data_IF_527540102435
#
_entry.id   IF_527540102435
#
_cell.length_a   1.000
_cell.length_b   1.000
_cell.length_c   1.000
_cell.angle_alpha   90.00
_cell.angle_beta   90.00
_cell.angle_gamma   90.00
#
_symmetry.space_group_name_H-M   'P 1'
#
loop_
_entity.id
_entity.type
_entity.pdbx_description
1 polymer ?
#
# COMPACT_ATOMS: atom_id res chain seq x y z
N UNK A 1 -53.60 33.28 18.29
CA UNK A 1 -52.87 32.26 17.36
C UNK A 1 -51.96 31.39 17.47
N UNK A 2 -52.88 29.95 17.43
CA UNK A 2 -52.58 28.65 18.02
C UNK A 2 -51.57 28.26 16.49
N UNK A 3 -50.16 28.45 16.74
CA UNK A 3 -49.00 27.62 15.69
C UNK A 3 -49.91 26.01 15.66
N UNK A 4 -50.09 25.62 14.47
CA UNK A 4 -50.36 24.16 14.27
C UNK A 4 -49.06 23.81 13.86
N UNK A 5 -48.90 22.59 14.96
CA UNK A 5 -47.13 22.04 15.08
C UNK A 5 -48.01 20.76 14.03
N UNK A 6 -47.24 20.73 12.66
CA UNK A 6 -47.39 19.77 11.79
C UNK A 6 -46.43 18.32 12.14
N UNK A 7 -46.50 17.33 12.91
CA UNK A 7 -46.08 16.30 12.99
C UNK A 7 -45.89 15.61 11.95
N UNK A 8 -44.84 14.50 11.94
CA UNK A 8 -44.51 13.83 10.87
C UNK A 8 -45.39 12.66 10.57
N UNK A 9 -46.10 11.88 9.97
CA UNK A 9 -46.64 10.92 9.49
C UNK A 9 -45.81 9.67 9.57
N UNK A 10 -46.49 8.39 10.61
CA UNK A 10 -45.10 7.51 10.11
C UNK A 10 -45.21 6.40 8.89
N UNK A 11 -46.05 7.19 8.32
CA UNK A 11 -45.76 6.70 6.32
C UNK A 11 -44.86 7.47 5.75
N UNK A 12 -44.86 8.68 6.26
CA UNK A 12 -43.42 9.58 5.50
C UNK A 12 -42.16 9.12 6.24
N UNK A 13 -42.15 9.15 7.47
CA UNK A 13 -40.94 8.08 7.82
C UNK A 13 -40.48 6.75 6.90
N UNK A 14 -41.46 6.23 7.08
CA UNK A 14 -41.15 4.86 6.02
C UNK A 14 -40.80 5.36 4.83
N UNK A 15 -41.38 5.79 4.08
CA UNK A 15 -41.19 5.86 2.94
C UNK A 15 -39.66 6.94 2.87
N UNK A 16 -39.60 7.83 3.62
CA UNK A 16 -38.00 8.14 3.56
C UNK A 16 -37.03 7.07 3.93
N UNK A 17 -36.93 6.43 4.80
CA UNK A 17 -36.47 4.95 5.01
C UNK A 17 -35.64 4.50 3.70
N UNK A 18 -37.46 3.83 3.35
CA UNK A 18 -36.88 2.98 2.10
C UNK A 18 -36.56 4.06 0.89
N UNK A 19 -36.91 5.02 0.95
CA UNK A 19 -35.67 6.13 -0.50
C UNK A 19 -34.48 6.01 0.13
N UNK A 20 -33.85 6.55 1.22
CA UNK A 20 -32.58 6.31 1.59
C UNK A 20 -32.12 4.92 1.25
N UNK A 21 -32.60 3.96 1.93
CA UNK A 21 -32.22 2.25 1.79
C UNK A 21 -31.65 1.94 0.34
N UNK A 22 -32.53 2.82 -0.51
CA UNK A 22 -32.53 2.41 -2.05
C UNK A 22 -31.20 2.81 -2.76
N UNK A 23 -31.02 4.09 -1.75
CA UNK A 23 -30.15 4.65 -2.73
C UNK A 23 -28.72 4.35 -1.92
N UNK A 24 -28.69 4.38 -0.83
CA UNK A 24 -27.50 3.95 -0.18
C UNK A 24 -26.94 2.19 -0.86
N UNK A 25 -28.31 1.44 -1.25
CA UNK A 25 -27.73 -0.10 -1.99
C UNK A 25 -27.68 0.41 -3.51
N UNK A 26 -27.53 1.16 -3.84
CA UNK A 26 -26.95 1.63 -5.20
C UNK A 26 -25.96 2.16 -5.43
N UNK A 27 -24.92 2.99 -4.00
CA UNK A 27 -24.21 3.89 -4.08
C UNK A 27 -22.94 2.65 -3.50
N UNK A 28 -23.10 1.94 -2.42
CA UNK A 28 -22.25 1.16 -1.56
C UNK A 28 -21.54 0.37 -2.43
N UNK A 29 -21.92 -0.33 -3.44
CA UNK A 29 -21.40 -1.36 -4.57
C UNK A 29 -19.66 -0.64 -5.29
N UNK A 30 -20.45 0.53 -5.38
CA UNK A 30 -19.42 1.40 -6.68
C UNK A 30 -17.89 1.78 -5.73
N UNK A 31 -18.08 1.40 -4.20
CA UNK A 31 -17.06 1.90 -3.32
C UNK A 31 -16.25 0.73 -2.99
N UNK A 32 -16.44 -0.36 -3.38
CA UNK A 32 -15.51 -1.14 -3.15
C UNK A 32 -14.56 -1.85 -4.18
N UNK A 33 -14.66 -1.52 -4.82
CA UNK A 33 -13.77 -1.90 -6.09
C UNK A 33 -12.85 -0.75 -6.00
N UNK A 34 -13.11 0.55 -5.50
CA UNK A 34 -12.44 1.87 -5.42
C UNK A 34 -11.24 1.61 -4.73
N UNK A 35 -11.30 1.23 -3.34
CA UNK A 35 -10.51 0.93 -2.46
C UNK A 35 -9.55 -0.05 -2.92
N UNK A 36 -9.31 -1.01 -3.00
CA UNK A 36 -8.58 -2.00 -3.80
C UNK A 36 -7.68 -1.16 -4.59
N UNK A 37 -7.95 -0.66 -6.15
CA UNK A 37 -7.51 0.22 -6.87
C UNK A 37 -6.67 1.03 -6.50
N UNK A 38 -7.04 1.76 -5.07
CA UNK A 38 -6.49 2.56 -4.40
C UNK A 38 -4.81 1.55 -3.34
N UNK A 39 -5.32 0.63 -2.81
CA UNK A 39 -4.20 0.03 -2.36
C UNK A 39 -3.05 -0.38 -3.41
N UNK A 40 -3.24 -1.03 -4.45
CA UNK A 40 -2.31 -1.37 -5.80
C UNK A 40 -1.76 -0.12 -6.52
N UNK A 41 -2.24 1.21 -6.19
CA UNK A 41 -1.74 2.63 -6.95
C UNK A 41 -0.55 2.76 -5.28
N UNK A 42 -1.41 2.77 -4.31
CA UNK A 42 0.05 3.07 -3.34
C UNK A 42 1.34 1.85 -3.31
N UNK A 43 0.76 0.64 -3.54
CA UNK A 43 1.96 -0.09 -3.43
C UNK A 43 3.02 -0.39 -4.87
N UNK A 44 2.44 0.34 -5.91
CA UNK A 44 2.73 0.69 -7.08
C UNK A 44 3.76 1.90 -7.06
N UNK A 45 3.57 3.15 -5.81
CA UNK A 45 4.39 4.13 -5.79
C UNK A 45 5.23 3.91 -4.56
N UNK A 46 4.84 2.96 -3.32
CA UNK A 46 6.22 2.61 -2.69
C UNK A 46 6.99 1.90 -3.53
N UNK A 47 7.07 0.74 -3.72
CA UNK A 47 7.80 -0.29 -4.79
C UNK A 47 8.81 0.94 -6.20
N UNK A 48 7.68 1.29 -6.47
CA UNK A 48 8.57 2.34 -8.02
C UNK A 48 9.43 3.40 -7.02
N UNK A 49 8.61 4.21 -6.25
CA UNK A 49 9.59 5.52 -6.07
C UNK A 49 10.02 5.36 -4.22
N UNK A 50 9.38 5.49 -3.27
CA UNK A 50 10.02 5.25 -2.01
C UNK A 50 11.13 4.33 -1.39
N UNK A 51 10.28 3.21 -1.81
CA UNK A 51 11.50 1.94 -1.62
C UNK A 51 12.62 2.06 -2.89
N UNK A 52 12.58 2.40 -3.74
CA UNK A 52 13.41 2.64 -4.94
C UNK A 52 14.20 3.38 -4.62
N UNK A 53 14.17 4.91 -4.25
CA UNK A 53 14.82 5.90 -3.89
C UNK A 53 15.65 5.34 -2.84
N UNK A 54 15.09 4.87 -1.66
CA UNK A 54 16.23 4.66 -0.50
C UNK A 54 17.47 3.50 -0.74
N UNK A 55 16.79 2.72 -1.62
CA UNK A 55 17.85 1.84 -2.58
C UNK A 55 18.79 1.92 -3.22
N UNK A 56 18.42 2.94 -3.91
CA UNK A 56 19.09 4.14 -4.99
C UNK A 56 20.16 5.08 -4.25
N UNK A 57 19.75 5.47 -2.84
CA UNK A 57 20.64 6.31 -2.00
C UNK A 57 21.89 4.98 -1.18
N UNK A 58 21.06 3.96 -1.11
CA UNK A 58 21.77 3.30 0.24
C UNK A 58 23.27 2.63 -1.22
N UNK A 59 22.66 2.04 -2.33
CA UNK A 59 23.79 2.05 -3.89
C UNK A 59 25.00 3.31 -3.72
N UNK A 60 24.37 4.40 -3.71
CA UNK A 60 24.96 5.46 -4.37
C UNK A 60 26.33 5.42 -2.95
N UNK A 61 25.93 5.42 -2.21
CA UNK A 61 26.93 5.33 -0.51
C UNK A 61 28.06 4.15 -0.37
N UNK A 62 27.31 3.04 -0.30
CA UNK A 62 27.73 1.77 -0.14
C UNK A 62 28.65 0.95 -1.39
N UNK A 63 28.15 2.07 -3.04
CA UNK A 63 28.36 0.98 -4.01
C UNK A 63 27.27 -0.37 -4.43
N UNK A 64 26.85 -1.26 -3.67
CA UNK A 64 25.97 -2.09 -3.99
C UNK A 64 24.38 -1.75 -2.99
N UNK A 65 23.89 -2.57 -3.55
CA UNK A 65 22.36 -3.02 -2.77
C UNK A 65 22.99 -3.63 -1.98
N UNK A 66 21.63 -3.60 -1.08
CA UNK A 66 21.54 -4.34 0.56
C UNK A 66 21.22 -6.09 -0.13
N UNK A 67 22.20 -6.79 1.02
CA UNK A 67 21.84 -8.11 0.15
C UNK A 67 20.76 -8.83 0.88
N UNK A 68 20.08 -10.04 0.40
CA UNK A 68 18.70 -10.81 1.04
C UNK A 68 18.84 -10.49 2.01
N UNK A 69 19.94 -11.18 2.58
CA UNK A 69 19.98 -10.98 4.53
C UNK A 69 19.44 -10.24 4.84
N UNK A 70 20.51 -8.71 4.49
CA UNK A 70 20.35 -7.61 5.66
C UNK A 70 18.63 -6.94 4.77
N UNK A 71 18.03 -6.94 3.54
CA UNK A 71 16.68 -7.17 3.54
C UNK A 71 16.34 -5.45 3.93
N UNK A 72 14.92 -5.19 3.51
CA UNK A 72 15.08 -3.53 3.95
C UNK A 72 15.55 -2.86 5.23
N UNK A 73 15.28 -3.23 6.02
CA UNK A 73 15.89 -3.35 7.39
C UNK A 73 17.11 -2.22 7.46
N UNK A 74 18.08 -2.25 6.16
CA UNK A 74 19.13 -2.12 5.89
C UNK A 74 18.97 -0.37 5.39
N UNK A 75 18.09 -0.09 4.86
CA UNK A 75 17.43 1.31 4.46
C UNK A 75 17.39 2.17 5.85
N UNK A 76 17.24 1.42 7.29
CA UNK A 76 16.86 2.33 8.16
C UNK A 76 17.93 2.35 9.10
N UNK A 77 18.60 1.63 9.55
CA UNK A 77 19.66 0.67 10.46
C UNK A 77 20.61 0.23 9.59
N UNK A 78 21.91 1.06 9.84
CA UNK A 78 23.04 0.66 8.99
C UNK A 78 24.01 -0.79 9.24
N UNK A 79 23.89 -1.93 8.91
CA UNK A 79 24.59 -3.28 8.58
C UNK A 79 26.01 -2.71 8.86
N UNK A 80 26.41 -3.77 9.20
CA UNK A 80 27.90 -4.23 9.83
C UNK A 80 29.21 -4.13 8.36
N UNK A 81 27.90 -4.48 7.08
CA UNK A 81 29.24 -4.93 6.05
C UNK A 81 28.98 -3.39 4.99
N UNK A 82 27.81 -2.31 5.75
CA UNK A 82 28.26 -0.83 4.82
C UNK A 82 28.49 -0.29 5.50
N UNK A 83 29.92 -0.08 4.80
CA UNK A 83 31.28 1.03 5.67
C UNK A 83 31.03 2.31 5.02
N UNK A 84 29.91 3.03 4.19
CA UNK A 84 29.50 4.03 4.25
C UNK A 84 28.37 4.63 4.31
N UNK A 85 27.85 3.68 5.24
CA UNK A 85 26.27 4.09 5.25
C UNK A 85 26.01 5.39 6.11
N UNK A 86 25.31 5.78 5.01
CA UNK A 86 24.38 7.63 5.81
C UNK A 86 23.36 7.54 6.08
N UNK A 87 22.83 7.08 5.98
CA UNK A 87 21.35 6.87 6.26
C UNK A 87 20.64 7.33 7.90
N UNK A 88 19.57 7.34 8.09
CA UNK A 88 18.55 6.29 7.26
C UNK A 88 17.48 7.16 6.19
N UNK A 89 17.52 5.92 5.22
CA UNK A 89 17.69 6.28 3.72
C UNK A 89 15.89 6.07 3.94
N UNK A 90 15.16 5.55 4.77
CA UNK A 90 13.66 5.61 5.12
C UNK A 90 13.22 5.85 6.60
N UNK A 91 12.23 6.28 6.87
CA UNK A 91 12.08 6.67 8.19
C UNK A 91 11.30 5.90 8.94
N UNK A 92 10.73 4.14 8.07
CA UNK A 92 10.09 3.76 8.78
C UNK A 92 10.03 2.18 8.36
N UNK A 93 10.21 0.74 8.55
CA UNK A 93 9.94 -0.67 7.79
C UNK A 93 9.04 0.04 6.96
N UNK A 94 8.90 -0.59 5.43
CA UNK A 94 8.01 -0.36 4.63
C UNK A 94 6.96 -1.25 4.86
N UNK A 95 5.82 -1.08 4.96
CA UNK A 95 4.42 -1.87 5.06
C UNK A 95 3.57 -1.71 3.43
N UNK A 96 3.33 -3.02 2.88
CA UNK A 96 2.23 -2.68 2.17
C UNK A 96 0.95 -1.94 2.85
N UNK A 97 0.04 -1.82 1.38
CA UNK A 97 -1.45 -0.95 1.96
C UNK A 97 -2.67 -2.10 2.64
N UNK A 98 -2.47 -3.71 2.64
CA UNK A 98 -2.52 -4.41 3.23
C UNK A 98 -2.14 -5.08 4.76
N UNK A 99 -0.97 -4.20 5.31
CA UNK A 99 -0.16 -4.36 6.19
C UNK A 99 0.67 -5.53 6.42
N UNK A 100 1.29 -6.32 5.46
CA UNK A 100 2.26 -6.71 5.36
C UNK A 100 3.68 -6.16 5.34
N UNK A 101 4.90 -6.87 5.59
CA UNK A 101 6.21 -6.38 4.48
C UNK A 101 6.36 -6.21 3.23
N UNK A 102 7.13 -5.96 2.58
CA UNK A 102 7.14 -5.83 1.00
C UNK A 102 8.38 -7.09 0.86
N UNK A 103 8.60 -8.05 0.04
CA UNK A 103 9.71 -8.90 -0.46
C UNK A 103 10.45 -8.66 -1.37
N UNK A 104 11.92 -8.85 -0.42
CA UNK A 104 13.14 -8.34 -1.41
C UNK A 104 14.20 -8.84 -1.49
N UNK A 105 14.50 -9.40 -2.42
CA UNK A 105 15.71 -10.29 -3.08
C UNK A 105 16.63 -9.55 -3.66
N UNK A 106 17.90 -9.78 -3.84
CA UNK A 106 18.81 -8.71 -3.91
C UNK A 106 20.37 -9.91 -3.89
N UNK A 107 20.99 -10.88 -5.40
CA UNK A 107 20.30 -10.30 -6.53
C UNK A 107 19.31 -10.77 -7.05
N UNK A 108 18.16 -10.18 -7.92
CA UNK A 108 17.17 -10.43 -7.92
C UNK A 108 16.92 -11.47 -9.13
N UNK A 109 15.68 -12.50 -9.10
CA UNK A 109 15.70 -13.43 -9.99
C UNK A 109 14.82 -13.02 -11.30
N UNK A 110 14.18 -12.26 -11.14
CA UNK A 110 13.84 -11.33 -12.28
C UNK A 110 14.78 -10.25 -12.98
N UNK A 111 15.00 -9.21 -12.00
CA UNK A 111 16.23 -8.44 -11.91
C UNK A 111 17.61 -8.87 -11.60
N UNK A 112 18.02 -9.45 -12.47
CA UNK A 112 19.23 -10.07 -12.21
C UNK A 112 20.72 -9.49 -11.95
N UNK A 113 20.39 -8.19 -12.34
CA UNK A 113 21.40 -7.03 -12.40
C UNK A 113 21.05 -6.23 -11.06
N UNK A 114 20.03 -6.08 -10.64
CA UNK A 114 19.23 -5.39 -9.64
C UNK A 114 19.12 -6.10 -8.68
N UNK A 115 17.70 -5.66 -7.93
CA UNK A 115 16.53 -6.43 -7.14
C UNK A 115 15.44 -6.66 -7.53
N UNK A 116 14.98 -7.78 -6.80
CA UNK A 116 13.37 -7.64 -7.06
C UNK A 116 12.85 -7.22 -5.46
N UNK A 117 11.78 -6.88 -5.84
CA UNK A 117 10.81 -6.09 -4.82
C UNK A 117 9.64 -6.14 -5.49
N UNK A 118 8.80 -6.12 -4.62
CA UNK A 118 7.14 -7.10 -4.53
C UNK A 118 6.18 -6.83 -3.22
N UNK A 119 4.82 -6.83 -3.62
CA UNK A 119 3.68 -7.08 -2.07
C UNK A 119 3.43 -8.31 -3.15
N UNK A 120 2.63 -9.09 -1.79
CA UNK A 120 1.92 -10.69 -2.13
C UNK A 120 0.24 -10.09 -1.98
N UNK A 121 -0.07 -8.77 -2.25
CA UNK A 121 -1.34 -8.37 -2.54
C UNK A 121 -2.41 -8.31 -1.58
N UNK A 122 -3.65 -8.66 -1.91
CA UNK A 122 -4.38 -8.82 -1.42
C UNK A 122 -4.75 -10.14 -0.61
N UNK A 123 -4.28 -11.50 -1.00
CA UNK A 123 -4.40 -12.62 -0.93
C UNK A 123 -3.67 -12.86 -0.17
N UNK A 124 -2.01 -12.24 0.18
CA UNK A 124 -0.68 -12.56 0.85
C UNK A 124 -0.18 -14.01 0.64
N UNK A 125 -0.46 -14.20 -0.62
CA UNK A 125 0.28 -15.53 -1.68
C UNK A 125 0.71 -15.00 -2.74
N UNK A 126 1.62 -15.64 -3.71
CA UNK A 126 2.74 -15.66 -4.81
C UNK A 126 1.04 -16.07 -5.94
N UNK A 127 0.74 -14.51 -6.53
CA UNK A 127 -0.20 -14.76 -7.18
C UNK A 127 -0.14 -13.80 -8.64
N UNK A 128 -1.37 -13.82 -9.25
CA UNK A 128 -1.72 -12.29 -10.30
C UNK A 128 -1.73 -11.18 -9.74
N UNK A 129 -2.17 -10.90 -8.32
CA UNK A 129 -2.51 -9.60 -7.82
C UNK A 129 -1.15 -8.84 -7.08
N UNK A 130 -0.50 -9.97 -7.31
CA UNK A 130 1.10 -9.44 -6.75
C UNK A 130 1.67 -8.30 -7.36
N UNK A 131 2.01 -6.68 -6.47
CA UNK A 131 2.36 -5.82 -7.33
C UNK A 131 4.19 -6.05 -7.30
N UNK A 132 4.94 -6.26 -8.54
CA UNK A 132 6.13 -6.00 -8.62
C UNK A 132 7.04 -5.26 -9.40
N UNK A 133 8.03 -4.99 -8.58
CA UNK A 133 8.89 -3.59 -9.88
C UNK A 133 9.42 -4.36 -11.09
N UNK A 134 9.30 -5.57 -11.61
CA UNK A 134 9.65 -6.38 -12.61
C UNK A 134 8.42 -6.51 -13.87
N UNK A 135 7.42 -5.52 -13.64
CA UNK A 135 5.88 -5.78 -13.94
C UNK A 135 6.12 -4.10 -15.15
#
# INVERSE_FOLDING_TARGET
MKKRIMGFTLIEMMLVVIIIGTLIAMVVPRFVGRGEQAKVAAAKADIRSNIATGLKLYELDNGNFPSSDEGLGALIVGPSSAGNWSGPYLERSPTDPWGREYKYKCPGEHRTADYDLYSLGKDGTESSDDVKNWE
#
